data_IF_031953437491
#
_entry.id   IF_031953437491
#
_cell.length_a   1.000
_cell.length_b   1.000
_cell.length_c   1.000
_cell.angle_alpha   90.00
_cell.angle_beta   90.00
_cell.angle_gamma   90.00
#
_symmetry.space_group_name_H-M   'P 1'
#
loop_
_entity.id
_entity.type
_entity.pdbx_description
1 polymer ?
#
# COMPACT_ATOMS: atom_id res chain seq x y z
N UNK A 1 -10.45 -74.81 -47.85
CA UNK A 1 -10.09 -73.84 -46.91
C UNK A 1 -9.42 -72.13 -46.94
N UNK A 2 -10.11 -72.06 -48.66
CA UNK A 2 -9.73 -70.60 -48.84
C UNK A 2 -10.77 -69.87 -49.01
N UNK A 3 -11.76 -70.02 -48.82
CA UNK A 3 -13.05 -69.04 -49.19
C UNK A 3 -13.77 -68.76 -47.78
N UNK A 4 -13.25 -69.05 -47.04
CA UNK A 4 -13.58 -68.51 -45.47
C UNK A 4 -13.19 -67.52 -45.02
N UNK A 5 -11.67 -67.21 -45.41
CA UNK A 5 -10.52 -66.30 -45.24
C UNK A 5 -11.05 -64.86 -45.70
N UNK A 6 -11.52 -64.63 -47.00
CA UNK A 6 -12.11 -63.99 -47.92
C UNK A 6 -13.53 -63.31 -47.37
N UNK A 7 -14.31 -64.19 -46.72
CA UNK A 7 -15.47 -63.69 -46.14
C UNK A 7 -15.16 -62.73 -44.52
N UNK A 8 -14.15 -63.27 -44.12
CA UNK A 8 -13.79 -62.71 -42.60
C UNK A 8 -13.43 -61.18 -42.99
N UNK A 9 -12.37 -61.09 -44.19
CA UNK A 9 -11.80 -60.03 -44.23
C UNK A 9 -12.51 -58.75 -44.88
N UNK A 10 -13.34 -59.29 -45.52
CA UNK A 10 -14.52 -58.36 -46.10
C UNK A 10 -15.71 -57.69 -45.07
N UNK A 11 -15.77 -58.68 -43.96
CA UNK A 11 -16.86 -58.20 -42.90
C UNK A 11 -15.67 -57.12 -41.95
N UNK A 12 -15.12 -57.18 -41.66
CA UNK A 12 -13.73 -56.50 -41.19
C UNK A 12 -13.37 -55.31 -41.05
N UNK A 13 -13.25 -55.28 -42.96
CA UNK A 13 -12.95 -53.66 -43.76
C UNK A 13 -14.61 -53.22 -43.40
N UNK A 14 -15.37 -53.51 -43.40
CA UNK A 14 -16.76 -52.90 -43.88
C UNK A 14 -17.04 -52.40 -41.91
N UNK A 15 -16.60 -53.11 -41.18
CA UNK A 15 -16.84 -52.89 -39.77
C UNK A 15 -15.94 -51.28 -39.19
N UNK A 16 -14.54 -51.31 -40.05
CA UNK A 16 -13.82 -50.48 -39.78
C UNK A 16 -14.09 -49.18 -40.79
N UNK A 17 -14.74 -49.17 -41.96
CA UNK A 17 -15.16 -48.29 -41.96
C UNK A 17 -16.22 -47.52 -41.82
N UNK A 18 -17.30 -47.76 -40.64
CA UNK A 18 -18.31 -47.07 -39.96
C UNK A 18 -17.70 -47.03 -38.59
N UNK A 19 -16.80 -47.16 -38.14
CA UNK A 19 -16.56 -46.70 -36.98
C UNK A 19 -16.14 -45.51 -37.18
N UNK A 20 -15.31 -45.03 -38.28
CA UNK A 20 -14.50 -43.70 -38.49
C UNK A 20 -15.38 -42.66 -38.85
N UNK A 21 -16.65 -43.26 -39.09
CA UNK A 21 -17.44 -41.77 -39.50
C UNK A 21 -18.44 -41.34 -38.28
N UNK A 22 -18.23 -41.77 -37.27
CA UNK A 22 -19.05 -41.62 -36.25
C UNK A 22 -18.75 -40.79 -35.03
N UNK A 23 -17.02 -40.28 -35.34
CA UNK A 23 -15.77 -39.39 -34.13
C UNK A 23 -15.45 -38.62 -34.84
N UNK A 24 -16.38 -37.32 -35.33
CA UNK A 24 -16.20 -36.11 -35.59
C UNK A 24 -16.78 -35.45 -34.04
N UNK A 25 -16.14 -35.53 -33.39
CA UNK A 25 -16.76 -34.86 -32.06
C UNK A 25 -16.14 -33.61 -31.95
N UNK A 26 -17.26 -32.93 -33.08
CA UNK A 26 -16.63 -31.03 -32.89
C UNK A 26 -16.18 -30.50 -31.91
N UNK A 27 -14.33 -30.52 -31.88
CA UNK A 27 -13.74 -30.08 -30.37
C UNK A 27 -14.49 -29.01 -30.24
N UNK A 28 -14.97 -28.66 -29.34
CA UNK A 28 -15.54 -27.47 -28.57
C UNK A 28 -14.68 -26.10 -29.05
N UNK A 29 -15.25 -25.47 -30.23
CA UNK A 29 -14.69 -24.18 -30.48
C UNK A 29 -14.50 -23.81 -29.31
N UNK A 30 -13.05 -23.49 -28.95
CA UNK A 30 -12.31 -22.48 -27.84
C UNK A 30 -12.14 -21.08 -28.05
N UNK A 31 -12.97 -20.39 -28.20
CA UNK A 31 -13.68 -19.68 -28.55
C UNK A 31 -12.09 -18.47 -27.50
N UNK A 32 -11.07 -18.39 -28.27
CA UNK A 32 -9.97 -18.01 -27.29
C UNK A 32 -10.58 -16.03 -27.02
N UNK A 33 -10.90 -16.49 -24.96
CA UNK A 33 -11.20 -15.20 -24.90
C UNK A 33 -10.37 -14.20 -25.12
N UNK A 34 -10.47 -12.40 -25.33
CA UNK A 34 -9.84 -11.73 -25.18
C UNK A 34 -8.43 -11.71 -24.75
N UNK A 35 -7.42 -11.18 -24.92
CA UNK A 35 -6.47 -11.20 -23.57
C UNK A 35 -6.54 -9.52 -23.35
N UNK A 36 -6.50 -9.62 -21.73
CA UNK A 36 -6.67 -8.34 -21.39
C UNK A 36 -5.38 -8.21 -20.87
N UNK A 37 -5.14 -6.29 -21.24
CA UNK A 37 -3.59 -6.50 -20.63
C UNK A 37 -3.25 -4.78 -20.12
N UNK A 38 -3.27 -4.37 -19.02
CA UNK A 38 -3.45 -3.53 -17.82
C UNK A 38 -1.85 -2.78 -17.76
N UNK A 39 -1.45 -1.52 -17.91
CA UNK A 39 -0.19 -1.43 -17.29
C UNK A 39 -1.00 -0.04 -15.62
N UNK A 40 0.29 -0.71 -15.10
CA UNK A 40 0.36 0.21 -13.58
C UNK A 40 1.49 0.44 -13.45
N UNK A 41 1.38 2.26 -12.98
CA UNK A 41 2.60 2.78 -13.06
C UNK A 41 2.42 2.72 -11.19
N UNK A 42 3.71 2.31 -10.36
CA UNK A 42 3.64 3.26 -8.89
C UNK A 42 4.33 4.40 -8.75
N UNK A 43 4.23 4.60 -7.21
CA UNK A 43 4.73 5.82 -6.74
C UNK A 43 6.39 5.76 -6.55
N UNK A 44 6.90 4.64 -6.53
CA UNK A 44 7.97 3.90 -5.85
C UNK A 44 9.44 3.39 -7.09
N UNK A 45 10.70 3.65 -6.62
CA UNK A 45 11.50 3.00 -7.24
C UNK A 45 11.97 1.53 -6.97
N UNK A 46 12.49 0.65 -7.23
CA UNK A 46 13.22 -0.68 -7.36
C UNK A 46 13.69 -1.18 -6.22
N UNK A 47 14.57 -0.10 -5.50
CA UNK A 47 14.89 -0.21 -4.21
C UNK A 47 14.60 -0.33 -3.02
N UNK A 48 12.58 0.05 -3.30
CA UNK A 48 11.46 -0.31 -1.92
C UNK A 48 11.34 -1.51 -2.52
N UNK A 49 11.42 -2.76 -1.98
CA UNK A 49 11.46 -4.06 -2.56
C UNK A 49 9.85 -4.62 -2.38
N UNK A 50 9.48 -4.52 -1.26
CA UNK A 50 8.32 -4.60 -0.49
C UNK A 50 6.91 -3.89 -1.11
N UNK A 51 7.30 -2.68 -1.19
CA UNK A 51 6.29 -1.90 -2.45
C UNK A 51 6.03 -1.90 -3.51
N UNK A 52 7.23 -2.00 -4.05
CA UNK A 52 7.36 -2.63 -5.67
C UNK A 52 6.29 -4.36 -5.91
N UNK A 53 7.15 -4.86 -4.85
CA UNK A 53 7.29 -6.27 -4.99
C UNK A 53 5.81 -6.50 -4.74
N UNK A 54 4.58 -5.89 -3.67
CA UNK A 54 3.25 -5.73 -3.96
C UNK A 54 3.03 -5.39 -5.32
N UNK A 55 3.32 -4.97 -5.55
CA UNK A 55 2.36 -4.35 -7.03
C UNK A 55 2.91 -5.35 -8.49
N UNK A 56 3.93 -6.08 -8.10
CA UNK A 56 4.56 -7.24 -8.88
C UNK A 56 3.44 -8.23 -8.63
N UNK A 57 3.10 -8.33 -7.44
CA UNK A 57 2.70 -9.58 -7.01
C UNK A 57 0.81 -9.75 -7.16
N UNK A 58 0.22 -8.71 -7.29
CA UNK A 58 -1.00 -8.29 -8.15
C UNK A 58 -0.94 -8.78 -9.34
N UNK A 59 0.13 -8.53 -10.32
CA UNK A 59 0.23 -8.70 -11.78
C UNK A 59 0.31 -10.05 -11.69
N UNK A 60 1.06 -10.73 -11.37
CA UNK A 60 1.43 -12.37 -11.19
C UNK A 60 0.11 -12.73 -10.46
N UNK A 61 -0.26 -12.62 -9.58
CA UNK A 61 -1.57 -13.26 -8.89
C UNK A 61 -2.49 -13.48 -9.81
N UNK A 62 -2.78 -11.72 -10.71
CA UNK A 62 -3.84 -12.11 -11.20
C UNK A 62 -3.98 -12.46 -12.79
N UNK A 63 -2.54 -12.68 -13.12
CA UNK A 63 -2.54 -13.65 -14.59
C UNK A 63 -2.47 -15.24 -14.12
N UNK A 64 -1.94 -15.45 -12.66
CA UNK A 64 -2.07 -17.02 -12.46
C UNK A 64 -3.55 -17.41 -12.14
N UNK A 65 -4.23 -16.51 -11.38
CA UNK A 65 -5.65 -16.69 -10.74
C UNK A 65 -6.80 -16.70 -12.52
N UNK A 66 -6.56 -15.88 -13.47
CA UNK A 66 -7.44 -15.91 -14.66
C UNK A 66 -6.74 -16.77 -15.64
N UNK A 67 -5.85 -17.95 -15.49
CA UNK A 67 -5.34 -18.45 -16.30
C UNK A 67 -5.01 -17.69 -17.86
N UNK A 68 -3.81 -16.84 -17.40
CA UNK A 68 -3.13 -15.73 -18.39
C UNK A 68 -4.21 -14.41 -19.02
N UNK A 69 -5.74 -14.90 -19.02
CA UNK A 69 -6.19 -14.05 -19.59
C UNK A 69 -6.05 -12.59 -19.26
N UNK A 70 -5.84 -12.42 -18.31
CA UNK A 70 -5.44 -10.77 -17.90
C UNK A 70 -4.38 -10.66 -17.26
N UNK A 71 -3.33 -9.73 -17.59
CA UNK A 71 -2.18 -9.27 -17.42
C UNK A 71 -2.00 -7.56 -17.04
N UNK A 72 -0.99 -7.58 -15.62
CA UNK A 72 -1.18 -6.30 -15.36
C UNK A 72 0.48 -6.16 -15.38
N UNK A 73 0.96 -5.27 -16.64
CA UNK A 73 2.58 -4.95 -16.92
C UNK A 73 2.80 -3.74 -15.54
N UNK A 74 3.54 -3.66 -14.64
CA UNK A 74 3.86 -2.75 -13.61
C UNK A 74 5.39 -1.88 -14.08
N UNK A 75 5.14 -0.65 -14.08
CA UNK A 75 6.35 -0.02 -13.95
C UNK A 75 6.61 0.73 -12.71
N UNK A 76 7.68 0.84 -12.70
CA UNK A 76 8.45 1.90 -11.40
C UNK A 76 8.26 3.28 -11.81
N UNK A 77 8.37 3.97 -10.99
CA UNK A 77 7.96 5.35 -10.52
C UNK A 77 9.16 6.01 -11.20
N UNK A 78 9.03 7.00 -11.84
CA UNK A 78 9.74 7.21 -12.77
C UNK A 78 9.91 7.31 -14.04
N UNK A 79 9.75 5.63 -14.51
CA UNK A 79 10.02 4.93 -15.76
C UNK A 79 9.27 5.31 -17.04
N UNK A 80 7.93 5.46 -16.59
CA UNK A 80 7.10 6.02 -17.96
C UNK A 80 6.38 7.33 -17.50
N UNK A 81 6.47 7.56 -16.42
CA UNK A 81 5.80 9.10 -15.75
C UNK A 81 6.46 9.51 -14.32
N UNK A 82 6.66 10.39 -13.76
CA UNK A 82 7.15 10.78 -12.45
C UNK A 82 6.07 10.22 -11.83
N UNK A 83 6.72 9.77 -10.84
CA UNK A 83 5.98 9.38 -9.40
C UNK A 83 4.63 9.68 -9.30
N UNK A 84 4.59 11.09 -8.87
CA UNK A 84 3.25 11.64 -8.76
C UNK A 84 2.54 11.81 -9.80
N UNK A 85 2.51 11.75 -10.98
CA UNK A 85 1.79 11.51 -12.02
C UNK A 85 0.62 10.46 -12.30
N UNK A 86 0.92 9.22 -11.77
CA UNK A 86 0.48 8.13 -11.41
C UNK A 86 -1.12 8.51 -11.68
N UNK A 87 -1.51 9.01 -10.57
CA UNK A 87 -3.14 8.94 -10.39
C UNK A 87 -3.59 9.70 -11.16
N UNK A 88 -3.28 11.05 -12.06
CA UNK A 88 -3.68 11.68 -13.08
C UNK A 88 -4.16 10.85 -14.64
N UNK A 89 -2.29 10.09 -14.40
CA UNK A 89 -2.82 9.35 -15.81
C UNK A 89 -3.53 7.95 -15.76
N UNK A 90 -4.04 7.59 -14.31
CA UNK A 90 -5.28 6.29 -14.37
C UNK A 90 -6.37 7.47 -14.31
N UNK A 91 -6.65 8.26 -13.93
CA UNK A 91 -7.77 9.31 -13.60
C UNK A 91 -7.99 9.58 -15.05
N UNK A 92 -7.53 9.82 -16.08
CA UNK A 92 -7.54 9.64 -17.42
C UNK A 92 -7.54 8.68 -18.32
N UNK A 93 -7.32 8.05 -17.64
CA UNK A 93 -7.15 6.35 -18.65
C UNK A 93 -5.60 5.96 -19.27
N UNK A 94 -4.98 7.69 -19.37
CA UNK A 94 -3.79 7.04 -20.35
C UNK A 94 -2.82 5.56 -19.65
N UNK A 95 -3.28 5.18 -18.37
CA UNK A 95 -3.19 3.99 -17.89
C UNK A 95 -4.21 3.43 -17.24
N UNK A 96 -4.33 2.03 -17.06
CA UNK A 96 -5.33 1.42 -16.25
C UNK A 96 -4.98 1.60 -15.13
N UNK A 97 -4.22 1.63 -14.39
CA UNK A 97 -3.94 1.12 -12.86
C UNK A 97 -2.67 2.12 -12.45
N UNK A 98 -2.63 2.56 -10.92
CA UNK A 98 -1.86 2.83 -10.00
C UNK A 98 -1.69 2.33 -8.86
N UNK A 99 0.06 1.97 -8.52
CA UNK A 99 -0.21 2.05 -6.70
C UNK A 99 0.42 3.15 -5.93
N UNK A 100 0.24 3.75 -4.98
CA UNK A 100 0.70 4.50 -4.49
C UNK A 100 0.16 4.77 -2.84
N UNK A 101 0.18 6.26 -2.32
CA UNK A 101 -0.33 6.44 -1.30
C UNK A 101 -1.37 7.80 -1.50
N UNK A 102 -2.62 7.59 -1.25
CA UNK A 102 -3.93 8.62 -1.67
C UNK A 102 -3.10 9.82 -0.60
N UNK A 103 -2.47 9.96 0.18
CA UNK A 103 -2.30 10.73 1.38
C UNK A 103 -1.85 12.22 -0.01
N UNK A 104 -0.90 11.93 -0.90
CA UNK A 104 -0.01 12.45 -1.91
C UNK A 104 -0.49 13.17 -2.31
N UNK A 105 -2.48 13.26 -2.68
CA UNK A 105 -3.22 13.94 -3.41
C UNK A 105 -4.05 14.51 -2.58
N UNK A 106 -3.84 14.66 -1.23
CA UNK A 106 -4.69 15.44 -0.35
C UNK A 106 -5.36 17.12 -0.49
N UNK A 107 -4.36 17.82 -1.49
CA UNK A 107 -4.67 19.06 -2.43
C UNK A 107 -6.12 18.90 -2.79
N UNK A 108 -6.88 17.73 -3.96
CA UNK A 108 -7.70 17.34 -4.61
C UNK A 108 -8.89 17.41 -3.40
N UNK A 109 -8.48 16.37 -2.70
CA UNK A 109 -9.83 16.03 -1.35
C UNK A 109 -9.26 15.34 -0.60
N UNK A 110 -9.33 16.48 0.71
CA UNK A 110 -8.94 16.25 2.52
C UNK A 110 -9.17 14.86 2.90
N UNK A 111 -10.23 14.20 2.26
CA UNK A 111 -10.38 12.86 2.94
C UNK A 111 -9.62 11.81 2.38
N UNK A 112 -8.62 11.83 1.35
CA UNK A 112 -7.70 10.92 0.92
C UNK A 112 -7.02 10.61 2.05
N UNK A 113 -6.02 11.21 2.95
CA UNK A 113 -5.78 11.03 3.60
C UNK A 113 -6.37 10.07 4.75
N UNK A 114 -7.26 9.74 5.62
CA UNK A 114 -7.94 9.11 5.85
C UNK A 114 -7.65 7.88 5.43
N UNK A 115 -7.69 7.33 4.27
CA UNK A 115 -8.14 5.98 3.78
C UNK A 115 -6.51 5.47 4.06
N UNK A 116 -5.19 6.41 4.07
CA UNK A 116 -4.07 6.07 3.78
C UNK A 116 -3.78 5.94 5.74
N UNK A 117 -3.54 7.30 6.14
CA UNK A 117 -3.11 7.09 7.83
C UNK A 117 -3.48 8.34 8.60
N UNK A 118 -3.71 8.44 9.91
CA UNK A 118 -4.37 9.57 11.07
C UNK A 118 -3.22 9.21 11.84
N UNK A 119 -2.72 10.36 12.00
CA UNK A 119 -1.93 10.39 13.97
C UNK A 119 -2.46 10.02 14.73
N UNK A 120 -1.99 9.50 15.43
CA UNK A 120 -2.53 8.23 16.43
C UNK A 120 -3.93 7.80 16.15
N UNK A 121 -4.03 7.55 14.96
CA UNK A 121 -5.24 6.62 14.50
C UNK A 121 -5.00 5.21 14.57
N UNK A 122 -5.61 4.38 13.47
CA UNK A 122 -5.85 3.21 13.47
C UNK A 122 -4.71 2.07 13.48
N UNK A 123 -4.45 1.27 14.05
CA UNK A 123 -3.41 0.13 14.07
C UNK A 123 -3.52 -0.43 12.32
N UNK A 124 -2.67 -1.51 11.65
CA UNK A 124 -2.70 -1.85 10.63
C UNK A 124 -4.11 -3.10 11.06
N UNK A 125 -4.10 -3.44 12.04
CA UNK A 125 -5.50 -4.18 11.98
C UNK A 125 -6.39 -3.84 11.54
N UNK A 126 -7.20 -2.55 12.92
CA UNK A 126 -7.94 -1.52 12.59
C UNK A 126 -8.02 -0.64 11.69
N UNK A 127 -7.09 -0.26 10.65
CA UNK A 127 -7.54 -0.26 9.65
C UNK A 127 -8.10 -1.35 7.98
N UNK A 128 -7.54 -2.33 8.40
CA UNK A 128 -7.77 -3.51 7.41
C UNK A 128 -9.46 -3.67 8.07
N UNK A 129 -9.97 -3.73 9.72
CA UNK A 129 -10.63 -3.84 9.80
C UNK A 129 -11.50 -2.95 9.29
N UNK A 130 -11.60 -1.21 9.38
CA UNK A 130 -12.41 -0.62 8.90
C UNK A 130 -12.98 -0.49 7.59
N UNK A 131 -11.30 -1.11 6.63
CA UNK A 131 -12.20 -1.05 5.08
C UNK A 131 -12.89 -2.48 5.19
N UNK A 132 -12.93 -3.38 5.69
CA UNK A 132 -13.47 -4.58 4.56
C UNK A 132 -14.54 -4.91 5.89
N UNK A 133 -14.56 -4.04 7.02
CA UNK A 133 -16.04 -4.51 7.92
C UNK A 133 -16.63 -3.29 8.73
N UNK A 134 -16.36 -2.09 8.28
CA UNK A 134 -16.29 -1.01 8.73
C UNK A 134 -17.26 -0.46 6.98
N UNK A 135 -17.14 0.95 7.09
CA UNK A 135 -17.64 2.22 6.18
C UNK A 135 -16.28 2.18 4.77
N UNK A 136 -15.02 2.03 5.12
CA UNK A 136 -13.47 2.28 4.67
C UNK A 136 -13.61 2.12 3.21
N UNK A 137 -14.08 0.78 2.85
CA UNK A 137 -14.16 0.66 1.38
C UNK A 137 -15.16 1.63 0.72
N UNK A 138 -16.27 1.26 1.00
CA UNK A 138 -17.24 2.01 0.56
C UNK A 138 -17.52 3.55 0.16
N UNK A 139 -16.31 4.47 1.42
CA UNK A 139 -16.35 6.09 1.66
C UNK A 139 -15.40 5.80 0.82
N UNK A 140 -13.90 5.24 0.57
CA UNK A 140 -12.71 5.41 -0.39
C UNK A 140 -13.38 5.44 -2.12
N UNK A 141 -14.44 4.52 -2.26
CA UNK A 141 -14.79 4.19 -3.56
C UNK A 141 -15.87 5.82 -3.85
N UNK A 142 -16.42 6.37 -2.65
CA UNK A 142 -16.96 7.36 -2.81
C UNK A 142 -16.53 8.96 -3.23
N UNK A 143 -15.27 8.82 -2.29
CA UNK A 143 -14.83 10.08 -2.47
C UNK A 143 -13.09 9.90 -3.73
N UNK A 144 -13.11 8.58 -4.43
CA UNK A 144 -12.41 8.20 -5.44
C UNK A 144 -13.46 8.73 -7.02
N UNK A 145 -14.65 8.70 -6.62
CA UNK A 145 -15.64 8.25 -7.85
C UNK A 145 -15.50 9.62 -8.72
N UNK A 146 -14.97 10.89 -8.00
CA UNK A 146 -14.58 12.47 -8.81
C UNK A 146 -13.84 11.97 -9.56
N UNK A 147 -12.86 11.21 -9.53
CA UNK A 147 -11.78 11.06 -9.91
C UNK A 147 -11.62 10.43 -11.03
N UNK A 148 -12.62 9.64 -11.32
CA UNK A 148 -12.88 8.81 -12.34
C UNK A 148 -11.74 7.37 -12.31
N UNK A 149 -11.45 7.08 -10.78
CA UNK A 149 -11.07 6.02 -10.16
C UNK A 149 -11.89 4.95 -9.08
N UNK A 150 -11.42 3.27 -8.90
CA UNK A 150 -11.85 2.63 -8.20
C UNK A 150 -10.95 2.50 -7.48
N UNK A 151 -10.68 2.50 -6.06
CA UNK A 151 -9.56 2.34 -5.05
C UNK A 151 -9.87 0.83 -4.41
N UNK A 152 -8.77 0.41 -4.07
CA UNK A 152 -8.69 -0.56 -3.60
C UNK A 152 -7.36 -0.70 -2.24
N UNK A 153 -7.68 -1.32 -1.10
CA UNK A 153 -6.60 -1.71 -0.32
C UNK A 153 -5.44 -2.44 -1.03
N UNK A 154 -4.19 -1.79 -1.14
CA UNK A 154 -3.28 -2.53 -1.56
C UNK A 154 -2.24 -3.27 -0.49
N UNK A 155 -1.79 -2.74 0.68
CA UNK A 155 -1.06 -3.30 1.64
C UNK A 155 -0.91 -2.13 2.74
N UNK A 156 -0.87 -2.95 3.99
CA UNK A 156 -0.79 -1.45 4.81
C UNK A 156 1.28 -1.98 5.22
N UNK A 157 1.85 -1.10 5.72
CA UNK A 157 3.00 -1.10 5.73
C UNK A 157 3.26 -1.07 7.31
N UNK A 158 2.55 -1.37 8.06
CA UNK A 158 2.59 -1.53 9.69
C UNK A 158 2.50 -0.22 10.63
N UNK A 159 3.10 -0.22 11.38
CA UNK A 159 3.41 1.19 12.46
C UNK A 159 4.69 1.45 12.05
N UNK A 160 4.74 3.12 11.64
CA UNK A 160 6.29 3.43 11.24
C UNK A 160 6.92 3.71 12.28
N UNK A 161 8.52 4.35 11.99
CA UNK A 161 9.10 4.88 12.96
C UNK A 161 8.88 6.64 12.84
N UNK A 162 9.14 7.34 13.79
CA UNK A 162 9.09 8.75 13.87
C UNK A 162 10.13 9.25 13.02
N UNK A 163 11.27 8.52 12.85
CA UNK A 163 12.09 9.06 11.34
C UNK A 163 13.44 9.45 12.32
N UNK A 164 14.17 10.23 11.22
CA UNK A 164 15.58 9.89 11.49
C UNK A 164 15.95 11.74 11.43
N UNK A 165 16.63 12.39 12.87
CA UNK A 165 16.55 13.48 13.16
C UNK A 165 18.53 13.50 13.31
N UNK A 166 18.72 14.72 12.83
CA UNK A 166 20.21 15.37 13.17
C UNK A 166 20.44 15.56 14.48
N UNK A 167 19.24 15.92 15.24
CA UNK A 167 19.18 16.57 16.65
C UNK A 167 18.66 15.52 17.67
N UNK A 168 19.09 15.31 18.50
CA UNK A 168 18.00 14.51 19.61
C UNK A 168 16.43 15.56 19.93
N UNK A 169 15.85 15.20 20.08
CA UNK A 169 14.19 15.74 19.98
C UNK A 169 14.17 15.42 21.93
N UNK A 170 14.07 15.90 22.94
CA UNK A 170 14.35 16.29 23.75
C UNK A 170 12.46 16.90 25.01
N UNK A 171 12.53 17.71 23.76
CA UNK A 171 10.74 18.81 24.32
C UNK A 171 10.24 18.97 23.12
N UNK A 172 8.76 19.53 23.00
CA UNK A 172 8.02 19.85 21.55
C UNK A 172 9.18 20.97 21.19
N UNK A 173 9.69 21.67 22.13
CA UNK A 173 10.47 22.89 21.63
C UNK A 173 11.29 22.29 20.54
N UNK A 174 11.96 21.43 20.14
CA UNK A 174 12.70 20.94 19.89
C UNK A 174 12.73 20.80 18.13
N UNK A 175 11.48 20.99 17.69
CA UNK A 175 10.87 21.03 16.50
C UNK A 175 10.69 22.60 16.50
N UNK A 176 10.81 23.16 17.08
CA UNK A 176 10.99 24.78 16.10
C UNK A 176 11.85 24.75 15.38
N UNK A 177 12.07 24.91 14.15
CA UNK A 177 13.11 25.51 13.17
C UNK A 177 13.11 24.27 12.48
N UNK A 178 12.62 23.21 12.57
CA UNK A 178 13.32 22.03 12.46
C UNK A 178 12.36 22.13 10.90
N UNK A 179 13.39 21.32 10.14
CA UNK A 179 13.01 21.54 8.62
C UNK A 179 13.05 19.73 8.30
N UNK A 180 11.96 19.48 8.17
CA UNK A 180 11.41 17.64 8.07
C UNK A 180 10.70 17.34 7.15
N UNK A 181 11.20 16.33 5.84
CA UNK A 181 10.75 15.89 5.11
C UNK A 181 9.44 14.68 5.52
N UNK A 182 8.30 14.95 5.75
CA UNK A 182 7.20 13.53 5.85
C UNK A 182 6.02 13.58 4.70
N UNK A 183 6.09 11.91 4.35
CA UNK A 183 4.88 11.76 3.59
C UNK A 183 3.67 11.68 3.96
N UNK A 184 2.99 11.70 5.08
CA UNK A 184 1.53 12.28 6.19
C UNK A 184 1.77 13.47 5.90
N UNK A 185 0.52 14.34 4.78
CA UNK A 185 0.35 15.59 5.15
C UNK A 185 -0.32 16.23 6.79
N UNK A 186 -1.02 15.38 7.52
CA UNK A 186 -1.29 15.24 8.59
C UNK A 186 -0.21 15.46 9.34
N UNK A 187 -0.04 14.99 9.29
CA UNK A 187 1.60 14.47 10.38
C UNK A 187 2.47 15.87 10.04
N UNK A 188 2.54 16.24 8.47
CA UNK A 188 3.39 17.83 8.33
C UNK A 188 2.73 18.59 9.51
N UNK A 189 1.40 18.89 8.77
CA UNK A 189 1.02 19.60 9.71
C UNK A 189 0.69 20.34 11.32
N UNK A 190 1.00 19.10 11.96
CA UNK A 190 1.48 18.83 13.33
C UNK A 190 2.56 19.26 13.60
N UNK A 191 3.44 19.01 12.98
CA UNK A 191 5.18 19.22 12.77
C UNK A 191 4.70 20.96 12.48
N UNK A 192 4.61 21.09 11.72
CA UNK A 192 4.16 22.83 11.30
C UNK A 192 3.50 23.49 12.35
N UNK A 193 2.30 23.10 12.97
CA UNK A 193 1.85 24.16 14.62
C UNK A 193 3.08 23.77 15.25
N UNK A 194 3.57 22.86 15.48
CA UNK A 194 4.76 22.67 16.48
C UNK A 194 5.86 23.36 16.34
N UNK A 195 5.98 24.33 15.50
CA UNK A 195 7.29 25.62 14.64
C UNK A 195 8.30 24.69 14.24
N UNK A 196 8.15 23.55 13.36
CA UNK A 196 9.05 22.96 12.09
C UNK A 196 8.25 24.03 10.34
N UNK A 197 8.69 23.20 9.95
CA UNK A 197 8.36 23.48 8.17
C UNK A 197 8.41 22.21 7.72
N UNK A 198 7.67 21.95 7.04
CA UNK A 198 7.70 20.53 6.75
C UNK A 198 7.85 20.26 4.76
N UNK A 199 8.26 19.34 4.07
CA UNK A 199 8.42 18.71 2.68
C UNK A 199 7.64 17.54 2.76
N UNK A 200 7.17 17.40 1.18
CA UNK A 200 6.62 16.34 0.75
C UNK A 200 7.81 15.89 -0.37
N UNK A 201 8.70 15.18 -0.91
CA UNK A 201 9.22 14.52 -1.80
C UNK A 201 9.08 13.15 -2.03
N UNK A 202 9.77 12.60 -3.14
CA UNK A 202 9.64 11.28 -3.71
C UNK A 202 11.01 10.67 -3.14
N UNK A 203 10.49 9.52 -2.84
CA UNK A 203 11.69 8.48 -1.99
C UNK A 203 13.01 8.48 -2.44
N UNK A 204 13.50 8.68 -3.71
CA UNK A 204 14.86 8.99 -4.32
C UNK A 204 15.64 10.62 -3.95
N UNK A 205 14.64 11.29 -3.73
CA UNK A 205 15.35 12.81 -3.38
C UNK A 205 16.15 12.76 -1.48
N UNK A 206 15.57 11.86 -0.96
CA UNK A 206 15.29 12.34 0.69
C UNK A 206 16.80 11.97 1.12
N UNK A 207 17.79 10.95 -0.02
CA UNK A 207 18.95 10.76 0.67
C UNK A 207 19.72 12.20 0.56
N UNK A 208 19.79 12.63 -0.50
CA UNK A 208 20.83 14.03 -0.98
C UNK A 208 20.16 14.86 -0.22
N UNK A 209 19.32 15.14 0.27
CA UNK A 209 17.92 16.31 0.61
C UNK A 209 18.77 16.30 2.48
N UNK A 210 18.79 15.02 2.92
CA UNK A 210 19.49 15.02 4.49
C UNK A 210 21.21 15.21 4.10
N UNK A 211 21.59 14.39 3.04
CA UNK A 211 22.75 14.57 3.12
C UNK A 211 23.74 16.12 3.35
N UNK A 212 22.91 16.80 1.92
CA UNK A 212 23.29 18.06 1.39
C UNK A 212 23.07 19.21 2.41
N UNK A 213 21.94 19.09 4.16
CA UNK A 213 21.41 19.60 5.02
C UNK A 213 20.02 20.81 4.59
N UNK A 214 19.60 20.00 3.09
CA UNK A 214 18.15 20.72 3.09
C UNK A 214 17.26 20.55 4.03
N UNK A 215 16.91 19.08 4.25
CA UNK A 215 16.66 18.89 5.71
C UNK A 215 17.10 18.46 6.45
N UNK A 216 16.64 18.53 8.19
CA UNK A 216 17.06 18.37 9.41
C UNK A 216 16.31 16.96 9.49
N UNK A 217 15.79 16.19 9.10
CA UNK A 217 15.20 15.46 9.54
C UNK A 217 14.28 14.05 8.22
N UNK A 218 13.95 13.28 8.51
CA UNK A 218 12.65 12.71 7.53
C UNK A 218 12.34 11.53 7.95
N UNK A 219 11.22 10.81 7.63
CA UNK A 219 10.73 10.03 8.06
C UNK A 219 10.38 9.19 6.55
N UNK A 220 10.90 7.24 6.80
CA UNK A 220 10.02 6.90 5.67
C UNK A 220 9.10 5.91 5.79
N UNK A 221 9.90 4.60 6.22
CA UNK A 221 8.51 4.03 7.05
C UNK A 221 9.21 2.83 7.90
N UNK A 222 10.20 2.39 7.94
CA UNK A 222 11.22 1.69 9.17
C UNK A 222 12.30 1.09 9.16
N UNK A 223 13.09 0.11 9.60
CA UNK A 223 14.44 0.19 9.67
C UNK A 223 14.57 -0.29 8.15
N UNK A 224 13.85 -1.59 7.35
CA UNK A 224 14.18 -2.10 6.24
C UNK A 224 14.62 -1.25 4.76
N UNK A 225 13.22 -0.16 4.50
CA UNK A 225 13.58 0.28 3.82
C UNK A 225 14.14 1.75 3.81
N UNK A 226 13.90 1.93 5.05
CA UNK A 226 15.02 3.54 5.40
C UNK A 226 16.32 3.17 5.06
N UNK A 227 16.73 1.73 5.49
CA UNK A 227 18.40 1.10 4.84
C UNK A 227 18.31 1.38 3.85
N UNK A 228 17.51 0.78 2.90
CA UNK A 228 17.51 0.62 1.54
C UNK A 228 17.97 2.14 1.03
N UNK A 229 16.87 3.12 1.37
CA UNK A 229 16.90 4.42 0.93
C UNK A 229 18.42 4.66 1.47
N UNK A 230 19.29 4.08 2.40
CA UNK A 230 20.58 4.49 2.67
C UNK A 230 20.82 5.33 4.28
N UNK A 231 19.38 5.81 4.73
CA UNK A 231 19.27 7.01 5.50
C UNK A 231 20.11 6.78 6.60
N UNK A 232 20.29 6.12 7.37
CA UNK A 232 21.93 5.10 8.08
C UNK A 232 23.07 5.69 8.14
N UNK A 233 23.03 6.10 6.50
CA UNK A 233 24.70 6.54 5.83
C UNK A 233 24.82 7.24 6.15
N UNK A 234 23.63 8.57 5.99
CA UNK A 234 24.05 10.21 5.60
C UNK A 234 25.38 10.80 6.95
N UNK A 235 24.87 10.74 8.24
CA UNK A 235 25.44 11.19 9.36
C UNK A 235 24.85 10.14 10.66
N UNK A 236 25.47 10.50 11.94
CA UNK A 236 25.36 10.11 13.32
C UNK A 236 23.64 11.02 12.94
N UNK A 237 22.76 9.94 13.35
CA UNK A 237 21.14 10.10 13.28
C UNK A 237 20.45 9.96 14.67
N UNK A 238 19.56 10.30 15.30
CA UNK A 238 18.91 9.84 16.34
C UNK A 238 17.24 9.23 15.69
N UNK A 239 17.37 8.40 15.44
CA UNK A 239 15.90 7.17 14.86
C UNK A 239 15.14 6.95 15.99
N UNK A 240 14.21 7.71 15.75
CA UNK A 240 12.98 7.74 16.89
C UNK A 240 11.73 6.45 15.96
N UNK A 241 11.05 6.52 17.59
CA UNK A 241 9.83 5.25 17.75
C UNK A 241 9.03 6.26 18.74
N UNK A 242 7.76 5.68 18.89
CA UNK A 242 6.77 5.51 17.76
C UNK A 242 6.32 6.07 16.81
N UNK A 243 5.78 5.63 15.35
CA UNK A 243 5.98 6.81 14.03
C UNK A 243 4.44 7.10 14.23
N UNK A 244 3.94 8.39 15.28
CA UNK A 244 2.77 8.61 15.55
C UNK A 244 1.90 9.06 14.60
N UNK A 245 2.77 9.37 13.54
CA UNK A 245 1.74 9.88 12.24
C UNK A 245 1.42 9.27 11.72
N UNK A 246 1.93 7.88 11.38
CA UNK A 246 1.55 6.89 10.50
C UNK A 246 1.13 5.54 12.02
N UNK A 247 0.40 5.34 11.91
CA UNK A 247 0.27 4.14 12.55
C UNK A 247 0.07 2.84 12.20
N UNK A 248 -0.33 2.64 10.86
CA UNK A 248 -1.05 1.47 10.11
C UNK A 248 -1.39 1.84 9.05
N UNK A 249 -0.29 2.80 7.88
CA UNK A 249 -0.47 3.08 6.72
C UNK A 249 -0.64 2.07 5.71
N UNK A 250 -2.23 2.38 5.31
CA UNK A 250 -2.62 2.24 3.74
C UNK A 250 -2.15 2.86 2.78
N UNK A 251 -1.77 1.62 1.51
CA UNK A 251 -1.34 1.75 0.39
C UNK A 251 -2.21 1.42 -0.07
N UNK A 252 -2.53 2.00 -1.65
CA UNK A 252 -3.87 1.46 -2.40
C UNK A 252 -3.00 1.35 -4.08
N UNK A 253 -4.03 0.52 -4.67
CA UNK A 253 -4.66 0.43 -5.83
C UNK A 253 -4.99 1.61 -6.40
N UNK A 254 -5.28 1.92 -7.60
CA UNK A 254 -6.27 3.34 -8.24
C UNK A 254 -6.57 2.24 -9.29
N UNK A 255 -7.53 1.68 -9.87
CA UNK A 255 -8.02 1.47 -10.73
C UNK A 255 -8.63 2.72 -11.93
N UNK A 256 -8.12 2.72 -13.07
CA UNK A 256 -9.13 3.45 -14.28
C UNK A 256 -10.60 3.25 -14.04
N UNK A 257 -11.82 3.85 -13.83
CA UNK A 257 -13.11 3.21 -13.52
C UNK A 257 -13.59 2.50 -15.11
N UNK A 258 -13.49 3.60 -15.76
CA UNK A 258 -14.09 2.67 -17.14
C UNK A 258 -13.20 1.59 -17.33
N UNK A 259 -11.48 1.09 -17.73
CA UNK A 259 -11.33 -0.14 -17.75
C UNK A 259 -11.68 -0.62 -16.62
N UNK A 260 -12.01 -0.77 -15.22
CA UNK A 260 -12.26 -1.28 -14.31
C UNK A 260 -14.09 -1.96 -14.46
N UNK A 261 -14.91 -1.00 -15.09
CA UNK A 261 -15.85 -1.26 -15.31
C UNK A 261 -16.24 -2.24 -16.44
N UNK A 262 -15.38 -2.44 -17.79
CA UNK A 262 -15.49 -2.71 -18.93
C UNK A 262 -14.56 -4.21 -18.35
N UNK A 263 -13.91 -4.87 -17.33
CA UNK A 263 -13.75 -6.21 -16.76
C UNK A 263 -14.87 -7.16 -16.88
N UNK A 264 -14.98 -8.21 -17.42
CA UNK A 264 -15.87 -9.45 -17.42
C UNK A 264 -15.67 -9.80 -16.11
N UNK A 265 -16.67 -10.29 -15.54
CA UNK A 265 -17.37 -10.06 -13.93
C UNK A 265 -16.22 -10.89 -13.38
N UNK A 266 -15.88 -12.26 -13.96
CA UNK A 266 -14.67 -13.14 -12.98
C UNK A 266 -13.58 -12.44 -13.20
N UNK A 267 -13.31 -11.76 -14.34
CA UNK A 267 -11.63 -11.21 -13.94
C UNK A 267 -11.66 -9.57 -12.96
N UNK A 268 -12.80 -9.37 -13.00
CA UNK A 268 -13.17 -7.90 -11.94
C UNK A 268 -13.18 -8.16 -10.61
N UNK A 269 -13.84 -9.87 -10.24
CA UNK A 269 -13.78 -10.48 -9.30
C UNK A 269 -12.32 -10.52 -8.75
N UNK A 270 -11.60 -11.88 -10.12
CA UNK A 270 -10.58 -12.11 -9.83
C UNK A 270 -9.75 -10.66 -9.08
N UNK A 271 -9.55 -9.69 -9.67
CA UNK A 271 -8.67 -8.43 -9.55
C UNK A 271 -8.74 -7.77 -8.01
N UNK A 272 -10.22 -7.81 -7.71
CA UNK A 272 -10.48 -7.20 -6.34
C UNK A 272 -10.04 -8.43 -5.00
N UNK A 273 -10.15 -10.01 -5.33
CA UNK A 273 -9.64 -10.47 -4.30
C UNK A 273 -8.32 -10.47 -4.31
N UNK A 274 -7.50 -10.75 -5.54
CA UNK A 274 -6.14 -10.37 -5.31
C UNK A 274 -5.62 -9.11 -5.21
N UNK A 275 -6.22 -8.48 -4.98
CA UNK A 275 -5.96 -6.95 -4.33
C UNK A 275 -5.71 -7.13 -2.58
N UNK A 276 -6.98 -7.43 -2.28
CA UNK A 276 -6.91 -8.18 -0.92
C UNK A 276 -6.05 -9.36 -0.56
N UNK A 277 -5.73 -10.14 -0.93
CA UNK A 277 -4.40 -11.30 -0.82
C UNK A 277 -3.06 -10.86 -0.85
N UNK A 278 -3.06 -9.80 -1.51
CA UNK A 278 -1.75 -9.27 -1.76
C UNK A 278 -1.32 -8.56 -0.34
N UNK A 279 -2.29 -7.98 0.24
CA UNK A 279 -2.26 -7.26 1.27
C UNK A 279 -1.51 -7.83 2.58
N UNK A 280 -1.91 -9.26 2.52
CA UNK A 280 -0.96 -10.16 3.75
C UNK A 280 0.62 -9.88 3.37
N UNK A 281 0.63 -10.17 2.28
CA UNK A 281 2.29 -10.31 1.99
C UNK A 281 2.97 -8.98 2.17
N UNK A 282 2.31 -7.56 1.81
CA UNK A 282 3.22 -6.38 1.95
C UNK A 282 3.72 -6.31 3.68
N UNK A 283 2.39 -6.48 4.65
CA UNK A 283 2.09 -6.16 6.05
C UNK A 283 3.11 -7.26 6.61
N UNK A 284 3.18 -8.58 6.21
CA UNK A 284 3.76 -9.67 6.77
C UNK A 284 5.50 -9.34 6.35
N UNK A 285 5.49 -8.62 5.15
CA UNK A 285 7.04 -8.45 4.87
C UNK A 285 7.63 -7.31 5.53
N UNK A 286 6.85 -6.17 5.84
CA UNK A 286 7.13 -5.23 6.47
C UNK A 286 7.86 -5.62 8.15
N UNK A 287 6.68 -6.58 8.43
CA UNK A 287 7.12 -6.72 9.75
C UNK A 287 8.15 -7.61 10.24
N UNK A 288 8.40 -8.66 9.28
CA UNK A 288 10.04 -9.61 9.49
C UNK A 288 10.80 -8.56 8.71
N UNK A 289 11.07 -7.92 7.41
CA UNK A 289 12.29 -7.60 7.34
C UNK A 289 12.96 -6.39 8.24
N UNK A 290 11.31 -5.24 9.07
CA UNK A 290 11.78 -4.14 9.75
C UNK A 290 12.72 -5.04 10.87
N UNK A 291 12.07 -6.35 11.64
CA UNK A 291 12.69 -6.56 12.71
C UNK A 291 14.40 -6.95 12.46
N UNK A 292 14.44 -7.85 11.02
CA UNK A 292 15.69 -8.30 10.75
C UNK A 292 17.16 -7.16 10.77
N UNK A 293 15.89 -5.81 10.03
CA UNK A 293 16.66 -4.66 9.89
C UNK A 293 17.05 -3.68 11.36
N UNK A 294 16.27 -3.60 11.98
CA UNK A 294 16.31 -2.80 13.24
C UNK A 294 17.53 -4.31 14.43
N UNK A 295 17.77 -5.65 14.29
CA UNK A 295 18.88 -6.06 14.67
C UNK A 295 20.12 -5.76 13.99
N UNK A 296 19.91 -5.13 12.83
CA UNK A 296 21.16 -4.82 12.28
C UNK A 296 21.63 -3.13 12.53
N UNK A 297 20.52 -2.62 13.02
CA UNK A 297 21.13 -0.80 13.58
C UNK A 297 21.66 -1.38 15.13
N UNK A 298 21.27 -2.40 15.74
CA UNK A 298 21.73 -2.56 16.88
C UNK A 298 23.23 -3.19 17.57
N UNK A 299 23.35 -3.67 16.06
CA UNK A 299 24.64 -4.39 15.97
C UNK A 299 25.57 -3.78 15.31
N UNK A 300 25.43 -3.75 13.92
CA UNK A 300 26.52 -3.71 12.51
C UNK A 300 26.52 -2.15 12.61
N UNK A 301 25.54 -1.02 13.01
CA UNK A 301 25.80 0.39 13.21
C UNK A 301 25.65 0.64 14.79
N UNK A 302 25.89 -0.04 15.55
CA UNK A 302 25.74 -0.08 17.01
C UNK A 302 27.12 1.30 17.12
N UNK A 303 26.52 2.33 17.85
CA UNK A 303 27.05 3.56 18.36
C UNK A 303 27.14 4.62 16.53
N UNK A 304 27.36 4.45 15.44
CA UNK A 304 26.45 5.27 14.47
C UNK A 304 24.74 5.69 14.49
N UNK A 305 24.22 4.86 14.86
CA UNK A 305 22.61 5.06 15.26
C UNK A 305 22.21 5.17 16.25
N UNK A 306 22.25 5.96 16.95
CA UNK A 306 21.13 5.55 18.23
C UNK A 306 19.20 5.74 18.13
N UNK A 307 18.80 4.20 18.39
CA UNK A 307 17.52 4.10 17.94
C UNK A 307 16.80 4.70 19.30
N UNK A 308 15.25 5.29 19.54
CA UNK A 308 15.38 5.89 20.40
C UNK A 308 13.88 5.74 20.73
N UNK A 309 13.41 6.23 21.91
CA UNK A 309 11.94 6.11 22.05
C UNK A 309 11.40 8.08 21.91
N UNK A 310 10.71 8.72 21.45
CA UNK A 310 10.13 10.00 21.99
C UNK A 310 9.76 9.99 23.57
N UNK A 311 10.49 11.06 23.93
CA UNK A 311 9.62 11.25 25.36
C UNK A 311 8.27 11.52 25.51
N UNK A 312 7.64 10.41 26.95
CA UNK A 312 6.30 10.79 26.20
C UNK A 312 5.63 12.36 26.80
N UNK A 313 6.27 13.30 26.99
CA UNK A 313 5.94 14.86 27.14
C UNK A 313 5.41 15.04 25.93
N UNK A 314 6.68 14.85 24.90
CA UNK A 314 6.54 15.14 23.69
C UNK A 314 4.92 14.24 22.74
N UNK A 315 5.00 13.29 22.89
CA UNK A 315 3.87 12.08 22.21
C UNK A 315 2.45 13.06 22.97
N UNK A 316 2.61 13.33 24.19
CA UNK A 316 1.34 13.96 24.47
C UNK A 316 0.94 15.38 24.06
N UNK A 317 2.09 16.20 23.90
CA UNK A 317 1.99 17.44 22.39
C UNK A 317 1.38 16.93 21.79
N UNK A 318 2.11 16.39 20.93
CA UNK A 318 1.96 16.02 19.48
C UNK A 318 0.50 15.29 19.61
N UNK A 319 0.09 14.34 20.41
CA UNK A 319 -1.06 14.21 19.95
C UNK A 319 -2.06 15.24 20.74
N UNK A 320 -2.51 16.58 21.50
CA UNK A 320 -3.01 17.46 21.80
C UNK A 320 -2.90 18.06 20.03
N UNK A 321 -1.85 18.47 19.30
CA UNK A 321 -2.03 19.20 18.39
C UNK A 321 -2.39 18.21 16.94
N UNK A 322 -1.92 17.11 17.34
CA UNK A 322 -2.82 16.44 16.40
C UNK A 322 -4.67 16.07 16.22
N UNK A 323 -5.03 16.11 16.99
CA UNK A 323 -5.87 16.28 17.69
C UNK A 323 -7.01 17.69 16.99
N UNK A 324 -6.70 18.95 17.14
CA UNK A 324 -6.94 20.18 16.46
C UNK A 324 -6.66 19.80 15.10
N UNK A 325 -5.37 19.13 14.42
CA UNK A 325 -4.96 19.52 13.47
C UNK A 325 -6.24 18.48 12.07
N UNK A 326 -6.46 17.31 12.78
CA UNK A 326 -7.42 16.13 12.39
C UNK A 326 -8.51 16.73 12.51
N UNK A 327 -9.15 17.12 13.16
CA UNK A 327 -10.48 18.13 13.11
C UNK A 327 -10.66 19.66 12.12
N UNK A 328 -9.58 20.14 12.02
CA UNK A 328 -9.70 21.47 11.34
C UNK A 328 -9.65 20.84 9.55
N UNK A 329 -9.00 19.93 9.39
CA UNK A 329 -8.66 19.42 8.05
C UNK A 329 -10.12 18.25 7.69
N UNK A 330 -10.79 17.93 9.06
CA UNK A 330 -12.25 17.13 8.92
C UNK A 330 -13.10 18.00 8.38
N UNK A 331 -13.11 19.39 8.45
CA UNK A 331 -13.90 20.37 8.01
C UNK A 331 -14.13 20.97 6.95
N UNK A 332 -12.78 20.24 6.18
CA UNK A 332 -12.93 21.11 5.16
C UNK A 332 -13.13 20.77 3.91
N UNK A 333 -13.58 19.60 3.83
CA UNK A 333 -14.75 19.50 2.84
C UNK A 333 -16.30 18.37 3.56
N UNK A 334 -17.50 17.89 2.86
CA UNK A 334 -18.20 17.28 2.98
C UNK A 334 -17.72 15.95 2.76
N UNK A 335 -16.59 15.69 2.24
CA UNK A 335 -16.36 14.09 2.28
C UNK A 335 -15.22 14.08 3.42
N UNK A 336 -14.81 14.58 3.35
CA UNK A 336 -13.64 14.71 4.46
C UNK A 336 -14.26 14.68 6.23
N UNK A 337 -15.28 15.36 6.35
CA UNK A 337 -16.24 15.34 7.28
C UNK A 337 -16.46 13.83 7.60
N UNK A 338 -17.32 13.69 6.55
CA UNK A 338 -18.25 11.93 6.79
C UNK A 338 -17.18 10.75 6.53
N UNK A 339 -16.07 10.45 5.90
CA UNK A 339 -15.11 10.05 6.46
C UNK A 339 -14.21 10.33 7.67
N UNK A 340 -14.17 11.19 8.17
CA UNK A 340 -13.94 11.40 9.65
C UNK A 340 -14.78 10.77 10.62
N UNK A 341 -15.91 11.16 11.02
CA UNK A 341 -17.17 10.43 11.39
C UNK A 341 -17.68 9.60 11.34
N UNK A 342 -16.62 8.13 10.04
CA UNK A 342 -16.74 7.06 9.99
C UNK A 342 -15.36 6.41 10.92
N UNK A 343 -14.36 7.06 10.59
CA UNK A 343 -13.11 6.68 10.90
C UNK A 343 -13.45 6.66 12.60
N UNK A 344 -13.37 8.04 13.38
CA UNK A 344 -13.67 7.56 14.56
C UNK A 344 -14.37 7.23 15.64
N UNK A 345 -15.57 6.89 14.92
CA UNK A 345 -16.56 5.84 15.70
C UNK A 345 -16.65 4.42 15.72
N UNK A 346 -15.39 3.87 14.55
CA UNK A 346 -15.10 3.05 14.46
C UNK A 346 -13.66 2.93 15.40
N UNK A 347 -12.81 3.50 15.14
CA UNK A 347 -11.88 3.76 15.99
C UNK A 347 -11.63 3.57 17.35
N UNK A 348 -12.83 4.25 17.97
CA UNK A 348 -13.70 4.25 19.56
C UNK A 348 -14.24 2.67 19.79
N UNK A 349 -14.97 2.18 18.43
CA UNK A 349 -15.02 0.68 18.59
C UNK A 349 -14.18 -0.33 19.28
N UNK A 350 -13.05 -0.60 18.08
CA UNK A 350 -12.24 -1.51 17.97
C UNK A 350 -11.03 -0.87 19.22
N UNK A 351 -10.69 0.09 19.67
CA UNK A 351 -9.53 0.62 20.41
C UNK A 351 -10.13 0.22 21.49
N UNK A 352 -11.05 -0.10 22.33
CA UNK A 352 -11.91 -0.72 23.20
C UNK A 352 -11.73 -2.08 23.41
N UNK A 353 -11.49 -2.83 21.94
CA UNK A 353 -11.39 -4.12 22.03
C UNK A 353 -9.38 -4.56 21.93
N UNK A 354 -8.73 -3.37 21.26
CA UNK A 354 -7.37 -3.93 21.65
C UNK A 354 -6.54 -3.21 22.76
N UNK A 355 -7.33 -2.63 23.69
CA UNK A 355 -6.43 -2.12 24.99
C UNK A 355 -6.54 -3.37 26.13
N UNK A 356 -7.41 -4.30 25.74
CA UNK A 356 -8.04 -4.93 26.20
C UNK A 356 -7.08 -6.44 25.95
N UNK A 357 -7.07 -6.85 24.67
CA UNK A 357 -6.67 -8.26 24.14
C UNK A 357 -5.19 -7.44 23.60
N UNK A 358 -5.16 -7.48 22.30
CA UNK A 358 -3.49 -7.15 21.99
C UNK A 358 -2.30 -6.45 23.07
N UNK A 359 -2.94 -4.96 23.29
CA UNK A 359 -2.46 -3.75 24.23
C UNK A 359 -2.14 -4.61 25.85
N UNK A 360 -3.17 -5.20 26.09
CA UNK A 360 -2.69 -6.35 27.91
C UNK A 360 -1.81 -7.62 27.40
N UNK A 361 -1.96 -8.11 26.01
CA UNK A 361 -0.95 -9.31 25.69
C UNK A 361 0.34 -8.83 25.42
N UNK A 362 0.33 -7.54 24.48
CA UNK A 362 2.23 -7.03 23.97
C UNK A 362 2.77 -6.17 25.67
N UNK A 363 2.01 -5.80 26.59
CA UNK A 363 2.50 -5.49 27.95
C UNK A 363 2.87 -6.16 28.99
N UNK A 364 2.50 -7.65 28.58
CA UNK A 364 3.06 -9.11 29.25
C UNK A 364 3.96 -9.89 28.65
N UNK A 365 3.87 -10.08 27.53
CA UNK A 365 4.49 -11.07 26.86
C UNK A 365 5.87 -10.59 25.86
N UNK A 366 6.08 -8.95 25.97
CA UNK A 366 7.07 -8.80 24.65
C UNK A 366 7.88 -8.03 26.20
N UNK A 367 7.91 -8.07 27.31
CA UNK A 367 8.61 -7.47 28.04
C UNK A 367 9.81 -7.79 28.38
#
# INVERSE_FOLDING_TARGET
MITERRRFIATASGAMAAVAAATTVDAPNVIAQPKIQWRMSTAWTATLDIMQGTAQRLGKVVEEMSGGRFRIEVFLGGQIMQPFECFDAASKGTIEAFMASGQYWVGREPALEWFAAIPFGLNPQGMAAWYYQGDGLKLSEEAYAAFNLVPRPAMCNGPQMAGWFRKKVTTIGDFKGLKMRIGAPLGGKVITKAGGTTVITPAADIYAALERGVIDASEWIGPHEDMQLGLHKTARYYYYYPGWHEPGTMAEFGFNKKAYEALPVDLRRTLDHAAAAVQVYGLTGYHTKNAIALRQLHTEFKGKVEVLQLPVPVLRDLKKIAAEVVKEESEKTPMARKVHASFTKFQALVGAWDHIAEGAYHQFVAG
#
